data_IF_373154423866
#
_entry.id   IF_373154423866
#
_cell.length_a   1.000
_cell.length_b   1.000
_cell.length_c   1.000
_cell.angle_alpha   90.00
_cell.angle_beta   90.00
_cell.angle_gamma   90.00
#
_symmetry.space_group_name_H-M   'P 1'
#
loop_
_entity.id
_entity.type
_entity.pdbx_description
1 polymer ?
#
# COMPACT_ATOMS: atom_id res chain seq x y z
N UNK A 1 47.35 34.56 -0.41
CA UNK A 1 46.48 34.00 1.11
C UNK A 1 46.24 32.69 0.48
N UNK A 2 46.70 31.28 0.96
CA UNK A 2 46.10 30.15 0.97
C UNK A 2 44.95 30.43 0.92
N UNK A 3 44.36 29.48 -0.32
CA UNK A 3 42.49 28.75 -0.25
C UNK A 3 42.79 28.18 0.74
N UNK A 4 42.75 27.94 1.66
CA UNK A 4 42.29 26.36 2.46
C UNK A 4 41.45 25.99 2.07
N UNK A 5 41.65 24.15 1.64
CA UNK A 5 40.71 23.59 0.27
C UNK A 5 39.81 23.04 1.77
N UNK A 6 38.84 23.46 1.25
CA UNK A 6 37.50 22.93 2.33
C UNK A 6 37.22 21.85 1.79
N UNK A 7 37.95 20.92 2.86
CA UNK A 7 37.81 19.24 2.59
C UNK A 7 36.54 18.80 3.05
N UNK A 8 35.70 18.55 1.56
CA UNK A 8 34.37 18.78 1.04
C UNK A 8 34.22 16.96 1.54
N UNK A 9 33.11 16.30 2.45
CA UNK A 9 33.38 15.04 2.49
C UNK A 9 32.54 14.01 1.25
N UNK A 10 33.53 13.40 1.15
CA UNK A 10 33.31 12.47 0.02
C UNK A 10 31.53 11.61 -0.18
N UNK A 11 31.13 11.71 0.55
CA UNK A 11 29.62 11.66 0.36
C UNK A 11 28.63 12.58 1.27
N UNK A 12 27.57 12.50 0.65
CA UNK A 12 26.59 13.55 0.43
C UNK A 12 25.60 13.00 1.70
N UNK A 13 25.47 13.65 2.93
CA UNK A 13 24.36 12.69 3.63
C UNK A 13 22.89 13.16 3.11
N UNK A 14 22.05 11.75 1.95
CA UNK A 14 20.72 11.50 1.99
C UNK A 14 19.65 11.70 2.81
N UNK A 15 18.79 12.11 2.47
CA UNK A 15 17.20 12.20 3.55
C UNK A 15 16.95 10.62 3.67
N UNK A 16 16.40 10.44 4.97
CA UNK A 16 16.05 9.36 5.50
C UNK A 16 14.77 9.27 4.41
N UNK A 17 14.68 7.62 4.11
CA UNK A 17 13.09 7.39 3.81
C UNK A 17 12.97 6.58 4.18
N UNK A 18 11.65 6.32 4.28
CA UNK A 18 11.19 4.69 4.69
C UNK A 18 10.94 3.63 4.32
N UNK A 19 11.21 2.55 5.17
CA UNK A 19 11.46 1.39 4.68
C UNK A 19 10.32 0.92 3.37
N UNK A 20 10.58 0.50 2.56
CA UNK A 20 9.37 0.33 1.60
C UNK A 20 8.86 -0.99 1.65
N UNK A 21 8.63 -1.76 2.31
CA UNK A 21 8.60 -2.96 2.65
C UNK A 21 6.53 -3.29 2.71
N UNK A 22 6.09 -2.45 2.67
CA UNK A 22 4.52 -2.12 2.71
C UNK A 22 3.97 -3.10 1.61
N UNK A 23 4.48 -2.94 0.49
CA UNK A 23 4.00 -3.57 -0.65
C UNK A 23 4.56 -4.60 -1.11
N UNK A 24 5.28 -5.05 -0.51
CA UNK A 24 6.02 -6.51 -0.81
C UNK A 24 4.92 -7.52 0.45
N UNK A 25 4.16 -6.93 0.99
CA UNK A 25 2.91 -7.68 2.11
C UNK A 25 1.70 -7.47 1.20
N UNK A 26 1.71 -7.37 0.07
CA UNK A 26 0.71 -7.30 -0.97
C UNK A 26 0.88 -8.50 -2.17
N UNK A 27 -0.11 -8.82 -3.03
CA UNK A 27 -0.15 -9.66 -3.92
C UNK A 27 0.60 -9.20 -4.87
N UNK A 28 1.87 -9.28 -5.37
CA UNK A 28 2.46 -8.58 -6.72
C UNK A 28 1.51 -8.80 -8.20
N UNK A 29 1.20 -8.09 -8.92
CA UNK A 29 0.26 -8.52 -10.50
C UNK A 29 1.13 -7.70 -11.10
N UNK A 30 2.60 -7.08 -11.27
CA UNK A 30 3.64 -6.71 -12.06
C UNK A 30 3.16 -7.13 -13.69
N UNK A 31 3.49 -8.91 -13.60
CA UNK A 31 3.18 -9.57 -14.89
C UNK A 31 2.45 -9.37 -15.87
N UNK A 32 0.77 -8.68 -15.16
CA UNK A 32 -0.09 -8.52 -15.74
C UNK A 32 -0.54 -7.26 -16.13
N UNK A 33 0.65 -6.31 -16.16
CA UNK A 33 -0.11 -5.14 -16.54
C UNK A 33 -0.15 -5.43 -18.23
N UNK A 34 -1.40 -4.77 -18.96
CA UNK A 34 -1.37 -3.91 -20.18
C UNK A 34 -1.68 -2.40 -20.49
N UNK A 35 -1.10 -2.18 -21.11
CA UNK A 35 -0.94 -0.23 -20.97
C UNK A 35 -0.91 0.59 -19.62
N UNK A 36 -2.21 0.76 -19.39
CA UNK A 36 -2.61 1.42 -18.01
C UNK A 36 -3.62 0.25 -17.27
N UNK A 37 -3.97 -0.35 -17.92
CA UNK A 37 -4.35 -1.39 -16.78
C UNK A 37 -3.89 -2.89 -16.39
N UNK A 38 -4.19 -3.25 -15.21
CA UNK A 38 -3.91 -4.83 -14.58
C UNK A 38 -5.16 -6.19 -14.91
N UNK A 39 -5.07 -6.68 -15.58
CA UNK A 39 -5.66 -7.83 -16.17
C UNK A 39 -5.62 -9.00 -14.77
N UNK A 40 -6.36 -9.19 -13.49
CA UNK A 40 -6.04 -10.44 -13.00
C UNK A 40 -7.31 -11.54 -13.24
N UNK A 41 -6.94 -12.70 -13.49
CA UNK A 41 -8.23 -13.51 -13.47
C UNK A 41 -8.37 -14.03 -12.25
N UNK A 42 -10.27 -13.86 -11.88
CA UNK A 42 -10.82 -14.29 -10.52
C UNK A 42 -11.07 -15.14 -10.70
N UNK A 43 -11.00 -16.42 -9.79
CA UNK A 43 -12.00 -17.63 -9.83
C UNK A 43 -13.40 -17.16 -9.59
N UNK A 44 -14.23 -18.17 -10.35
CA UNK A 44 -15.49 -17.57 -9.87
C UNK A 44 -15.83 -18.60 -8.81
N UNK A 45 -17.74 -18.71 -8.58
CA UNK A 45 -17.65 -19.56 -7.35
C UNK A 45 -17.29 -21.27 -7.42
N UNK A 46 -16.98 -21.26 -6.17
CA UNK A 46 -16.89 -23.07 -6.63
C UNK A 46 -18.56 -23.95 -6.58
N UNK A 47 -18.12 -24.82 -6.90
CA UNK A 47 -19.43 -25.84 -6.90
C UNK A 47 -19.87 -25.79 -5.88
N UNK A 48 -21.58 -26.38 -6.01
CA UNK A 48 -22.04 -26.89 -4.61
C UNK A 48 -21.66 -27.82 -4.43
N UNK A 49 -21.49 -28.57 -3.06
CA UNK A 49 -21.20 -29.76 -2.68
C UNK A 49 -22.77 -30.33 -1.79
N UNK A 50 -22.92 -31.18 -2.19
CA UNK A 50 -24.34 -32.18 -1.54
C UNK A 50 -24.17 -33.51 -0.96
N UNK A 51 -24.42 -33.45 0.39
CA UNK A 51 -24.48 -34.98 0.91
C UNK A 51 -25.55 -35.71 0.92
N UNK A 52 -25.17 -36.90 0.56
CA UNK A 52 -26.07 -38.25 0.71
C UNK A 52 -27.13 -37.85 -0.42
N UNK A 53 -26.57 -37.48 -1.36
CA UNK A 53 -27.50 -37.52 -2.60
C UNK A 53 -28.20 -38.59 -3.50
N UNK A 54 -29.32 -38.43 -3.43
CA UNK A 54 -29.97 -39.81 -3.93
C UNK A 54 -31.17 -39.09 -4.81
N UNK A 55 -30.95 -37.87 -5.91
CA UNK A 55 -31.23 -37.58 -6.76
C UNK A 55 -30.33 -37.37 -8.09
N UNK A 56 -30.32 -38.38 -9.05
CA UNK A 56 -29.59 -38.49 -10.35
C UNK A 56 -30.29 -38.66 -11.82
N UNK A 57 -30.17 -37.69 -12.48
CA UNK A 57 -28.48 -37.05 -12.79
C UNK A 57 -28.82 -35.19 -12.01
N UNK A 58 -27.12 -35.05 -10.76
CA UNK A 58 -27.40 -33.91 -10.78
C UNK A 58 -28.04 -32.28 -11.76
N UNK A 59 -27.49 -31.41 -11.11
CA UNK A 59 -27.72 -30.20 -11.99
C UNK A 59 -26.07 -29.64 -11.79
N UNK A 60 -25.99 -30.10 -13.52
CA UNK A 60 -24.52 -29.68 -14.06
C UNK A 60 -24.51 -28.02 -14.06
N UNK A 61 -23.53 -27.54 -13.49
CA UNK A 61 -23.50 -25.57 -13.68
C UNK A 61 -22.23 -25.39 -14.45
N UNK A 62 -21.75 -24.76 -15.02
CA UNK A 62 -20.63 -24.15 -15.06
C UNK A 62 -19.83 -23.14 -14.83
N UNK A 63 -18.38 -22.99 -13.90
CA UNK A 63 -17.76 -21.64 -13.50
C UNK A 63 -17.43 -20.86 -14.49
N UNK A 64 -18.63 -19.80 -13.96
CA UNK A 64 -18.13 -18.37 -14.99
C UNK A 64 -16.75 -17.66 -13.97
N UNK A 65 -15.44 -17.71 -14.05
CA UNK A 65 -14.61 -16.75 -14.40
C UNK A 65 -14.37 -15.28 -14.26
N UNK A 66 -14.82 -14.46 -13.31
CA UNK A 66 -14.83 -12.90 -13.49
C UNK A 66 -13.37 -12.80 -13.55
N UNK A 67 -12.83 -11.23 -14.44
CA UNK A 67 -11.73 -10.75 -14.90
C UNK A 67 -12.01 -9.19 -13.87
N UNK A 68 -10.95 -9.19 -13.07
CA UNK A 68 -10.49 -8.11 -11.94
C UNK A 68 -9.80 -7.36 -12.96
N UNK A 69 -10.44 -5.69 -12.85
CA UNK A 69 -9.24 -5.51 -13.84
C UNK A 69 -9.32 -3.49 -12.84
N UNK A 70 -7.67 -3.11 -12.86
CA UNK A 70 -7.65 -2.25 -11.89
C UNK A 70 -7.26 -1.61 -12.91
N UNK A 71 -6.94 0.40 -12.86
CA UNK A 71 -6.24 1.08 -13.65
C UNK A 71 -5.27 1.40 -12.48
N UNK A 72 -3.93 1.77 -13.23
CA UNK A 72 -2.33 1.88 -12.54
C UNK A 72 -2.33 3.48 -13.10
N UNK A 73 -1.53 4.29 -12.49
CA UNK A 73 -1.11 6.38 -12.77
C UNK A 73 0.20 5.93 -13.01
N UNK A 74 0.10 7.19 -13.66
CA UNK A 74 1.75 7.09 -14.56
C UNK A 74 2.02 8.52 -13.70
N UNK A 75 3.48 8.21 -12.71
CA UNK A 75 4.29 8.84 -11.93
C UNK A 75 5.42 9.57 -12.69
N UNK A 76 5.88 10.71 -12.35
CA UNK A 76 6.76 11.41 -13.75
C UNK A 76 7.57 12.08 -12.59
N UNK A 77 8.93 12.04 -12.41
CA UNK A 77 10.15 12.62 -11.73
C UNK A 77 10.11 14.04 -12.35
N UNK A 78 9.71 15.21 -12.17
CA UNK A 78 10.35 16.65 -12.68
C UNK A 78 11.99 16.40 -13.03
N UNK A 79 11.94 17.22 -14.10
CA UNK A 79 13.60 17.25 -14.74
C UNK A 79 14.69 17.80 -13.60
N UNK A 80 15.69 17.34 -13.40
CA UNK A 80 16.98 18.08 -12.35
C UNK A 80 18.02 18.20 -12.77
N UNK A 81 17.93 19.25 -12.78
CA UNK A 81 19.64 19.44 -13.61
C UNK A 81 20.59 19.77 -12.89
N UNK A 82 21.87 19.05 -13.11
CA UNK A 82 23.03 19.19 -12.44
C UNK A 82 24.28 19.47 -13.41
N UNK A 83 24.82 20.80 -13.26
CA UNK A 83 25.84 22.02 -14.29
C UNK A 83 26.72 21.39 -14.31
N UNK A 84 27.73 21.30 -14.88
CA UNK A 84 28.71 20.76 -15.14
C UNK A 84 29.97 21.33 -14.31
N UNK A 85 29.76 22.97 -14.07
CA UNK A 85 30.53 23.63 -13.43
C UNK A 85 30.46 22.49 -11.59
N UNK A 86 29.18 22.44 -10.86
CA UNK A 86 28.70 21.97 -9.88
C UNK A 86 29.63 20.37 -9.99
N UNK A 87 30.12 19.44 -10.98
CA UNK A 87 30.24 18.67 -11.46
C UNK A 87 31.27 18.46 -10.86
N UNK A 88 32.27 19.72 -11.50
CA UNK A 88 33.59 19.66 -11.57
C UNK A 88 34.27 20.41 -10.19
N UNK A 89 33.79 20.95 -9.29
CA UNK A 89 33.61 21.66 -7.94
C UNK A 89 33.59 20.59 -7.16
N UNK A 90 32.61 19.95 -7.09
CA UNK A 90 32.02 18.86 -5.48
C UNK A 90 32.72 17.15 -5.95
N UNK A 91 33.52 16.94 -4.76
CA UNK A 91 34.50 15.88 -4.77
C UNK A 91 33.50 14.06 -4.86
N UNK A 92 31.95 14.60 -4.89
CA UNK A 92 30.89 13.34 -4.77
C UNK A 92 30.29 13.49 -6.33
N UNK A 93 29.38 12.23 -7.02
CA UNK A 93 29.04 11.83 -7.76
C UNK A 93 27.55 13.17 -7.41
N UNK A 94 27.21 13.54 -7.81
CA UNK A 94 26.10 14.04 -7.76
C UNK A 94 25.17 14.11 -8.21
N UNK A 95 25.15 13.42 -9.89
CA UNK A 95 24.17 12.93 -10.27
C UNK A 95 23.86 11.44 -10.08
N UNK A 96 24.73 10.83 -9.15
CA UNK A 96 24.26 9.74 -8.70
C UNK A 96 23.31 9.48 -7.34
N UNK A 97 23.61 10.74 -6.85
CA UNK A 97 23.08 11.29 -5.56
C UNK A 97 21.41 11.45 -6.05
N UNK A 98 21.61 12.38 -6.76
CA UNK A 98 20.54 12.62 -7.29
C UNK A 98 19.21 11.62 -8.08
N UNK A 99 20.18 10.98 -8.80
CA UNK A 99 19.03 9.87 -9.32
C UNK A 99 18.37 8.65 -7.85
N UNK A 100 19.14 8.28 -6.63
CA UNK A 100 18.77 7.77 -5.98
C UNK A 100 17.73 8.56 -5.43
N UNK A 101 17.94 9.76 -4.82
CA UNK A 101 17.11 10.43 -3.73
C UNK A 101 15.83 10.34 -4.32
N UNK A 102 15.77 10.62 -5.76
CA UNK A 102 14.53 10.78 -7.00
C UNK A 102 14.05 9.21 -6.71
N UNK A 103 14.63 8.64 -7.07
CA UNK A 103 14.14 7.05 -6.96
C UNK A 103 13.05 6.87 -5.37
N UNK A 104 13.94 7.35 -4.81
CA UNK A 104 13.62 7.15 -2.95
C UNK A 104 12.31 7.59 -3.01
N UNK A 105 12.10 8.91 -3.40
CA UNK A 105 10.89 9.33 -3.39
C UNK A 105 9.82 9.07 -4.34
N UNK A 106 10.01 8.45 -5.85
CA UNK A 106 9.35 8.26 -6.23
C UNK A 106 8.61 6.78 -5.77
N UNK A 107 9.28 5.94 -5.25
CA UNK A 107 8.35 4.72 -4.21
C UNK A 107 7.72 5.30 -2.74
N UNK A 108 8.37 6.53 -2.58
CA UNK A 108 7.64 6.28 -1.14
C UNK A 108 5.84 7.16 -1.92
N UNK A 109 6.24 8.23 -3.06
CA UNK A 109 4.90 8.19 -3.68
C UNK A 109 3.86 7.06 -4.09
N UNK A 110 4.39 6.34 -4.85
CA UNK A 110 3.63 5.21 -5.49
C UNK A 110 3.14 4.37 -4.18
N UNK A 111 3.62 4.01 -2.85
CA UNK A 111 3.66 3.27 -1.62
C UNK A 111 2.39 4.47 -1.40
N UNK A 112 2.42 5.68 -0.96
CA UNK A 112 1.52 6.45 -0.75
C UNK A 112 0.02 6.14 -0.99
N UNK A 113 0.21 6.31 -2.55
CA UNK A 113 -1.24 6.68 -3.36
C UNK A 113 -1.55 5.11 -3.74
N UNK A 114 -0.62 3.76 -3.23
CA UNK A 114 -1.43 2.86 -4.17
C UNK A 114 -2.02 2.31 -1.84
N UNK A 115 -1.77 2.74 -1.01
CA UNK A 115 -1.92 2.41 0.11
C UNK A 115 -3.63 3.18 0.48
N UNK A 116 -3.50 4.68 -0.47
CA UNK A 116 -4.71 5.09 0.12
C UNK A 116 -5.95 4.33 -1.03
N UNK A 117 -5.24 4.23 -1.97
CA UNK A 117 -7.20 3.28 -3.31
C UNK A 117 -7.03 1.64 -2.48
N UNK A 118 -6.20 1.14 -1.56
CA UNK A 118 -6.37 0.03 -0.26
C UNK A 118 -7.60 0.68 0.25
N UNK A 119 -7.13 1.76 0.91
CA UNK A 119 -7.90 2.44 2.39
C UNK A 119 -9.68 2.68 1.53
N UNK A 120 -9.43 3.48 0.37
CA UNK A 120 -10.50 3.29 -0.45
C UNK A 120 -11.56 2.14 -0.82
N UNK A 121 -11.22 1.34 -0.83
CA UNK A 121 -11.37 0.14 -1.20
C UNK A 121 -12.08 -1.15 -0.28
N UNK A 122 -11.72 -0.47 0.75
CA UNK A 122 -11.26 -1.35 2.40
C UNK A 122 -12.95 -1.14 3.15
N UNK A 123 -13.61 -2.26 3.93
CA UNK A 123 -14.46 -1.84 4.37
C UNK A 123 -14.32 -1.49 5.75
N UNK A 124 -15.34 -0.34 6.07
CA UNK A 124 -15.11 0.28 7.32
C UNK A 124 -15.19 -0.82 8.68
N UNK A 125 -14.97 -0.14 9.61
CA UNK A 125 -15.18 -0.87 11.28
C UNK A 125 -15.18 0.69 11.85
N UNK A 126 -16.48 0.24 12.27
CA UNK A 126 -16.70 1.83 13.49
C UNK A 126 -15.46 1.73 14.90
N UNK A 127 -14.98 2.74 15.15
CA UNK A 127 -14.42 2.78 16.28
C UNK A 127 -15.03 3.00 17.31
N UNK A 128 -15.28 1.97 18.48
CA UNK A 128 -16.23 2.32 19.37
C UNK A 128 -15.07 1.61 20.24
N UNK A 129 -14.87 2.65 21.24
CA UNK A 129 -14.03 2.80 22.56
C UNK A 129 -12.64 3.38 21.93
N UNK A 130 -11.52 2.06 22.11
CA UNK A 130 -9.98 2.22 22.27
C UNK A 130 -9.88 1.37 20.90
N UNK A 131 -8.34 2.11 20.73
CA UNK A 131 -7.71 1.56 19.46
C UNK A 131 -7.70 -0.40 19.23
N UNK A 132 -7.14 -0.37 20.40
CA UNK A 132 -7.16 -1.99 21.30
C UNK A 132 -8.51 -2.41 20.93
N UNK A 133 -10.02 -1.95 21.20
CA UNK A 133 -10.76 -2.45 21.00
C UNK A 133 -11.55 -2.57 19.03
N UNK A 134 -10.80 -1.43 18.76
CA UNK A 134 -11.03 -1.50 17.31
C UNK A 134 -10.71 -2.53 16.46
N UNK A 135 -8.91 -2.71 16.69
CA UNK A 135 -8.18 -4.03 16.41
C UNK A 135 -9.09 -5.21 16.81
N UNK A 136 -9.63 -5.56 18.29
CA UNK A 136 -9.94 -6.52 18.43
C UNK A 136 -11.63 -7.09 17.55
N UNK A 137 -12.35 -5.63 17.21
CA UNK A 137 -13.98 -5.58 16.28
C UNK A 137 -13.12 -5.92 15.17
N UNK A 138 -11.66 -5.46 14.30
CA UNK A 138 -11.44 -6.25 13.25
C UNK A 138 -11.11 -7.65 13.09
N UNK A 139 -10.64 -8.39 14.46
CA UNK A 139 -10.26 -9.77 14.21
C UNK A 139 -11.43 -10.53 14.60
N UNK A 140 -12.56 -9.95 15.10
CA UNK A 140 -13.97 -10.38 15.07
C UNK A 140 -14.42 -10.79 13.59
N UNK A 141 -14.44 -9.63 13.13
CA UNK A 141 -15.23 -9.37 11.53
C UNK A 141 -13.85 -10.44 11.01
N UNK A 142 -12.79 -10.58 10.85
CA UNK A 142 -11.51 -11.60 9.97
C UNK A 142 -12.09 -13.10 10.95
N UNK A 143 -12.13 -13.00 11.63
CA UNK A 143 -12.96 -14.79 12.10
C UNK A 143 -14.22 -14.97 11.44
N UNK A 144 -15.17 -13.91 11.76
CA UNK A 144 -16.74 -14.51 11.04
C UNK A 144 -16.66 -14.46 9.57
N UNK A 145 -15.78 -13.72 8.82
CA UNK A 145 -15.39 -13.96 7.34
C UNK A 145 -14.23 -15.15 7.05
N UNK A 146 -14.31 -15.56 8.06
CA UNK A 146 -13.17 -17.10 7.58
C UNK A 146 -11.64 -17.11 7.01
N UNK A 147 -11.44 -15.64 7.16
CA UNK A 147 -9.99 -15.26 6.65
C UNK A 147 -9.08 -15.89 6.96
N UNK A 148 -8.03 -16.70 6.44
CA UNK A 148 -7.10 -16.91 7.30
C UNK A 148 -6.20 -16.28 8.12
N UNK A 149 -5.89 -17.05 9.15
CA UNK A 149 -4.32 -16.12 10.61
C UNK A 149 -3.13 -16.17 9.86
N UNK A 150 -3.04 -16.37 8.52
CA UNK A 150 -1.56 -16.32 7.93
C UNK A 150 -1.44 -14.99 7.14
N UNK A 151 -0.16 -13.98 7.46
CA UNK A 151 -0.10 -12.93 6.48
C UNK A 151 -0.93 -12.38 6.53
N UNK A 152 -1.45 -11.62 8.15
CA UNK A 152 -2.21 -10.57 8.35
C UNK A 152 -1.78 -9.30 9.21
N UNK A 153 -2.12 -8.29 8.51
CA UNK A 153 -1.50 -7.05 8.71
C UNK A 153 -2.23 -6.03 9.07
N UNK A 154 -1.84 -4.74 9.80
CA UNK A 154 -2.20 -3.89 10.40
C UNK A 154 -1.07 -2.73 10.14
N UNK A 155 -1.24 -1.67 9.58
CA UNK A 155 -0.92 -0.60 9.65
C UNK A 155 -1.49 0.40 10.50
N UNK A 156 -1.00 1.73 11.38
CA UNK A 156 -1.45 2.36 12.06
C UNK A 156 -0.95 3.69 11.91
N UNK A 157 -1.36 4.74 11.97
CA UNK A 157 -0.73 6.30 12.15
C UNK A 157 0.11 6.28 12.94
N UNK A 158 0.99 7.00 13.60
CA UNK A 158 2.47 6.94 13.99
C UNK A 158 1.42 7.73 15.22
N UNK A 159 0.45 8.55 15.47
CA UNK A 159 0.07 8.41 16.70
C UNK A 159 -0.84 8.07 17.60
N UNK A 160 -0.97 6.73 16.55
CA UNK A 160 -1.94 5.60 16.68
C UNK A 160 -1.24 4.38 17.21
N UNK A 161 0.32 4.39 16.80
CA UNK A 161 0.81 3.28 17.34
C UNK A 161 1.08 3.90 18.75
N UNK A 162 1.60 4.77 19.30
CA UNK A 162 1.85 5.34 20.40
C UNK A 162 0.73 5.05 21.91
N UNK A 163 -0.47 5.38 21.00
CA UNK A 163 -1.84 5.53 21.79
C UNK A 163 -1.81 3.88 21.77
N UNK A 164 -1.68 2.76 20.89
CA UNK A 164 -2.17 1.62 21.26
C UNK A 164 -1.04 1.07 22.27
N UNK A 165 0.10 1.67 22.50
CA UNK A 165 1.05 1.06 22.83
C UNK A 165 1.00 0.95 24.48
N UNK A 166 0.50 2.57 24.77
CA UNK A 166 -0.52 3.34 26.19
C UNK A 166 -1.57 2.63 26.38
N UNK A 167 -2.62 1.93 25.30
CA UNK A 167 -3.71 0.93 26.32
C UNK A 167 -3.06 -0.36 26.48
N UNK A 168 -1.99 -1.07 26.13
CA UNK A 168 -1.47 -1.95 26.51
C UNK A 168 -0.76 -2.04 27.92
N UNK A 169 -1.19 -3.18 28.70
CA UNK A 169 -0.62 -3.32 29.71
C UNK A 169 1.13 -4.20 29.54
N UNK A 170 1.50 -3.45 31.04
CA UNK A 170 2.91 -3.75 30.73
C UNK A 170 3.28 -5.68 30.47
N UNK A 171 2.81 -6.68 30.23
CA UNK A 171 2.70 -8.05 29.95
C UNK A 171 2.68 -7.93 28.55
N UNK A 172 1.34 -7.17 28.12
CA UNK A 172 0.87 -7.38 26.47
C UNK A 172 2.13 -6.60 25.86
N UNK A 173 2.82 -5.25 26.53
CA UNK A 173 3.69 -4.89 25.79
C UNK A 173 4.78 -5.31 25.78
N UNK A 174 5.49 -6.61 26.68
CA UNK A 174 6.42 -7.98 26.59
C UNK A 174 6.65 -8.64 25.22
N UNK A 175 4.94 -8.74 25.85
CA UNK A 175 4.61 -10.12 24.55
C UNK A 175 4.57 -9.42 23.32
N UNK A 176 4.06 -8.18 22.90
CA UNK A 176 4.02 -7.94 21.74
C UNK A 176 5.22 -7.42 20.98
N UNK A 177 6.44 -6.56 22.02
CA UNK A 177 7.43 -7.14 21.43
C UNK A 177 8.76 -7.72 21.18
N UNK A 178 8.49 -9.07 22.11
CA UNK A 178 8.66 -10.49 21.93
C UNK A 178 8.66 -11.08 20.21
N UNK A 179 7.65 -10.61 19.54
CA UNK A 179 7.43 -10.80 18.45
C UNK A 179 7.72 -9.74 17.34
N UNK A 180 8.78 -9.08 17.87
CA UNK A 180 8.99 -7.86 16.77
C UNK A 180 10.30 -8.40 15.44
N UNK A 181 10.50 -8.07 14.38
CA UNK A 181 11.12 -8.71 13.41
C UNK A 181 11.58 -7.39 12.53
N UNK A 182 12.22 -6.65 12.71
CA UNK A 182 12.55 -5.79 12.44
C UNK A 182 12.86 -5.58 10.71
N UNK A 183 14.14 -6.72 10.42
CA UNK A 183 14.25 -7.21 9.43
C UNK A 183 13.25 -6.81 8.12
N UNK A 184 11.85 -7.58 8.88
CA UNK A 184 10.50 -7.94 7.81
C UNK A 184 10.03 -6.52 8.11
N UNK A 185 10.17 -4.88 8.83
CA UNK A 185 9.56 -4.17 9.11
C UNK A 185 8.02 -4.44 9.68
N UNK A 186 8.34 -5.50 10.82
CA UNK A 186 7.11 -6.01 12.04
C UNK A 186 7.41 -5.37 13.51
N UNK A 187 7.09 -4.70 14.17
CA UNK A 187 7.05 -4.05 15.18
C UNK A 187 6.80 -5.17 16.15
N UNK A 188 5.43 -6.16 15.71
CA UNK A 188 5.19 -6.80 17.33
C UNK A 188 3.72 -7.56 16.11
N UNK A 189 3.35 -8.44 17.42
CA UNK A 189 1.99 -8.93 16.94
C UNK A 189 1.27 -9.24 17.81
N UNK A 190 -0.27 -8.65 17.82
CA UNK A 190 -1.50 -8.36 18.50
C UNK A 190 -2.93 -9.11 17.73
N UNK A 191 -3.50 -10.08 18.41
CA UNK A 191 -4.50 -10.60 18.25
C UNK A 191 -4.49 -11.58 16.68
N UNK A 192 -3.33 -11.86 16.47
CA UNK A 192 -3.03 -12.58 15.11
C UNK A 192 -2.83 -11.71 14.29
N UNK A 193 -2.47 -10.51 14.03
CA UNK A 193 -2.15 -9.16 13.07
C UNK A 193 -0.68 -8.84 13.21
N UNK A 194 0.42 -8.49 12.71
CA UNK A 194 1.67 -8.23 12.72
C UNK A 194 1.63 -6.75 12.26
N UNK A 195 2.23 -5.86 12.68
CA UNK A 195 2.28 -4.44 13.22
C UNK A 195 3.17 -4.40 11.78
N UNK A 196 2.64 -3.14 11.17
CA UNK A 196 3.72 -2.52 9.59
C UNK A 196 4.32 -1.64 10.47
N UNK A 197 6.17 -1.22 10.54
CA UNK A 197 6.68 -0.44 11.01
C UNK A 197 6.86 0.72 9.45
N UNK A 198 5.75 1.11 9.41
CA UNK A 198 5.54 2.39 8.15
C UNK A 198 3.99 3.02 8.28
N UNK A 199 4.16 4.19 7.75
CA UNK A 199 3.20 5.39 8.46
C UNK A 199 2.95 6.21 7.10
N UNK A 200 1.80 5.19 6.00
CA UNK A 200 1.59 5.63 4.70
C UNK A 200 0.51 5.86 4.97
N UNK A 201 -0.88 5.91 5.98
CA UNK A 201 -1.81 6.00 5.87
C UNK A 201 -2.52 7.64 5.39
N UNK A 202 -3.52 7.95 4.96
CA UNK A 202 -4.14 9.27 4.95
C UNK A 202 -4.71 9.71 6.54
N UNK A 203 -4.70 11.08 6.14
CA UNK A 203 -4.87 11.31 7.62
C UNK A 203 -6.35 11.37 8.30
N UNK A 204 -7.13 11.00 7.64
CA UNK A 204 -8.51 10.73 7.95
C UNK A 204 -8.63 8.98 8.49
N UNK A 205 -7.45 8.25 8.31
CA UNK A 205 -7.46 6.92 8.63
C UNK A 205 -6.57 6.76 9.56
N UNK A 206 -7.06 5.92 10.67
CA UNK A 206 -6.00 5.74 12.39
C UNK A 206 -6.01 4.33 11.75
N UNK A 207 -6.12 3.25 10.90
CA UNK A 207 -5.96 1.71 10.82
C UNK A 207 -6.18 0.96 9.47
N UNK A 208 -5.60 0.53 8.97
CA UNK A 208 -6.16 -0.22 7.59
C UNK A 208 -5.18 -1.63 8.35
N UNK A 209 -6.40 -2.80 8.19
CA UNK A 209 -5.66 -4.21 8.50
C UNK A 209 -6.05 -4.96 7.49
N UNK A 210 -5.64 -5.80 6.91
CA UNK A 210 -5.61 -6.65 5.88
C UNK A 210 -4.98 -8.01 5.79
N UNK A 211 -5.14 -8.58 4.79
CA UNK A 211 -4.43 -10.26 4.56
C UNK A 211 -4.20 -9.87 3.05
N UNK A 212 -2.96 -10.47 3.11
CA UNK A 212 -1.85 -10.31 1.71
C UNK A 212 -2.67 -10.75 0.80
N UNK A 213 -3.73 -11.73 0.14
CA UNK A 213 -4.08 -12.27 -0.47
C UNK A 213 -5.37 -10.78 -0.73
N UNK A 214 -6.03 -10.34 -0.13
CA UNK A 214 -6.65 -9.53 -0.18
C UNK A 214 -6.69 -8.06 -1.24
N UNK A 215 -5.09 -7.93 -1.44
CA UNK A 215 -4.81 -6.59 -1.95
C UNK A 215 -3.84 -6.94 -2.88
N UNK A 216 -3.69 -5.78 -3.65
CA UNK A 216 -2.02 -6.42 -4.68
C UNK A 216 -1.58 -4.59 -5.15
N UNK A 217 -0.79 -4.69 -5.46
CA UNK A 217 -0.27 -3.82 -6.40
C UNK A 217 0.46 -4.61 -7.36
N UNK A 218 0.87 -3.64 -8.53
CA UNK A 218 1.40 -3.35 -9.87
C UNK A 218 2.44 -2.28 -9.97
N UNK A 219 3.40 -3.09 -9.89
CA UNK A 219 4.84 -1.67 -10.41
C UNK A 219 5.32 -1.96 -11.74
N UNK A 220 5.06 -1.25 -13.17
CA UNK A 220 5.80 -1.29 -14.11
C UNK A 220 7.09 -1.08 -14.10
N UNK A 221 7.64 -0.92 -15.26
CA UNK A 221 9.24 -1.05 -15.39
C UNK A 221 9.58 0.59 -15.31
N UNK A 222 10.42 1.18 -14.15
CA UNK A 222 11.42 2.43 -14.14
C UNK A 222 11.84 2.21 -15.32
N UNK A 223 11.53 3.93 -16.16
CA UNK A 223 12.59 4.30 -17.05
C UNK A 223 13.44 5.75 -16.99
N UNK A 224 14.17 5.77 -16.36
CA UNK A 224 15.12 6.91 -16.18
C UNK A 224 15.65 7.62 -17.51
N UNK A 225 15.75 8.84 -17.82
CA UNK A 225 16.14 9.59 -18.96
C UNK A 225 16.54 10.35 -18.45
N UNK A 226 18.09 10.75 -19.15
CA UNK A 226 19.40 11.72 -18.62
C UNK A 226 19.59 12.46 -20.32
N UNK A 227 19.83 13.64 -20.47
CA UNK A 227 20.60 14.26 -21.61
C UNK A 227 21.84 15.01 -20.84
N UNK A 228 22.94 14.16 -21.49
CA UNK A 228 24.16 14.85 -20.84
C UNK A 228 24.20 16.36 -21.82
N UNK A 229 25.08 16.79 -20.81
CA UNK A 229 25.01 18.30 -21.69
C UNK A 229 24.53 19.22 -22.62
N UNK A 230 23.14 19.31 -22.03
CA UNK A 230 22.12 20.17 -22.95
C UNK A 230 22.63 21.22 -22.74
N UNK A 231 22.94 22.29 -23.92
CA UNK A 231 23.23 23.57 -24.09
C UNK A 231 22.58 24.49 -23.33
N UNK A 232 21.37 23.61 -23.77
CA UNK A 232 19.88 25.22 -22.69
C UNK A 232 20.31 25.07 -21.16
N UNK A 233 20.60 24.02 -20.87
CA UNK A 233 20.79 24.23 -19.06
C UNK A 233 22.42 24.09 -18.75
N UNK A 234 22.88 23.81 -19.58
CA UNK A 234 24.83 24.14 -19.67
C UNK A 234 25.07 22.67 -18.35
N UNK A 235 24.53 21.84 -18.47
CA UNK A 235 24.70 20.35 -17.40
C UNK A 235 23.32 19.10 -17.95
N UNK A 236 24.02 17.92 -17.08
CA UNK A 236 22.70 16.95 -16.91
C UNK A 236 21.36 17.67 -16.97
N UNK A 237 20.68 16.57 -17.61
CA UNK A 237 19.52 16.62 -17.18
C UNK A 237 18.79 15.08 -17.23
N UNK A 238 18.69 15.02 -15.91
CA UNK A 238 17.91 13.93 -15.34
C UNK A 238 16.20 13.73 -14.85
N UNK A 239 15.22 12.99 -15.29
CA UNK A 239 14.20 12.33 -15.22
C UNK A 239 13.83 11.17 -15.02
N UNK A 240 12.78 10.93 -14.75
CA UNK A 240 12.14 9.53 -14.93
C UNK A 240 11.17 9.37 -14.83
N UNK A 241 10.13 8.45 -15.28
CA UNK A 241 8.98 7.87 -15.59
C UNK A 241 8.80 6.53 -15.01
N UNK A 242 6.98 6.11 -14.36
CA UNK A 242 7.10 5.00 -13.64
C UNK A 242 5.12 4.95 -13.74
N UNK A 243 5.13 3.95 -13.72
CA UNK A 243 3.74 3.06 -14.08
C UNK A 243 3.46 2.43 -12.92
N UNK A 244 2.68 2.43 -11.82
CA UNK A 244 2.13 2.09 -10.49
C UNK A 244 0.57 2.24 -10.34
N UNK A 245 0.71 1.19 -9.54
CA UNK A 245 -0.88 1.66 -8.30
C UNK A 245 -1.41 0.06 -7.90
N UNK A 246 -2.48 0.27 -7.17
CA UNK A 246 -2.71 -0.84 -6.37
C UNK A 246 -3.93 -0.86 -6.22
N UNK A 247 -4.98 -2.48 -5.81
CA UNK A 247 -6.44 -2.14 -5.85
C UNK A 247 -6.98 -3.22 -4.49
N UNK A 248 -8.25 -3.59 -4.42
CA UNK A 248 -8.44 -4.76 -3.81
C UNK A 248 -9.02 -5.49 -4.52
N UNK A 249 -8.02 -6.76 -4.48
CA UNK A 249 -8.25 -8.23 -5.31
C UNK A 249 -9.67 -8.79 -4.97
N UNK A 250 -10.28 -8.79 -3.98
CA UNK A 250 -11.25 -9.43 -3.74
C UNK A 250 -12.59 -8.91 -3.84
N UNK A 251 -13.61 -8.97 -5.18
CA UNK A 251 -14.99 -8.65 -4.99
C UNK A 251 -15.38 -8.73 -3.80
N UNK A 252 -15.80 -9.76 -2.84
CA UNK A 252 -16.65 -9.38 -1.48
C UNK A 252 -16.10 -8.58 0.00
N UNK A 253 -14.62 -8.02 -0.80
CA UNK A 253 -14.01 -7.58 0.38
C UNK A 253 -13.86 -7.89 1.11
N UNK A 254 -13.61 -9.21 1.57
CA UNK A 254 -13.10 -9.73 2.84
C UNK A 254 -12.10 -9.46 3.08
N UNK A 255 -11.21 -9.57 4.45
CA UNK A 255 -10.00 -9.57 4.64
C UNK A 255 -9.21 -8.43 4.33
N UNK A 256 -9.96 -7.22 4.51
CA UNK A 256 -9.52 -5.78 4.36
C UNK A 256 -10.69 -5.01 5.28
N UNK A 257 -9.98 -4.29 6.40
CA UNK A 257 -10.86 -3.32 6.66
C UNK A 257 -10.12 -2.02 7.31
N UNK A 258 -10.94 -1.09 7.55
CA UNK A 258 -9.89 0.32 7.93
C UNK A 258 -10.99 1.10 9.01
N UNK A 259 -10.48 1.57 9.87
CA UNK A 259 -11.20 2.61 10.83
C UNK A 259 -10.51 3.64 10.66
N UNK A 260 -11.60 4.78 10.36
CA UNK A 260 -11.81 6.00 10.20
C UNK A 260 -11.28 6.76 11.69
N UNK A 261 -11.05 7.70 11.05
CA UNK A 261 -10.88 8.99 12.48
C UNK A 261 -11.94 9.61 13.14
N UNK A 262 -12.90 9.69 12.35
CA UNK A 262 -14.31 10.20 12.90
C UNK A 262 -15.24 9.02 12.91
N UNK A 263 -14.96 7.88 13.15
CA UNK A 263 -15.83 6.84 13.27
C UNK A 263 -17.29 6.97 12.59
N UNK A 264 -17.24 7.60 10.92
CA UNK A 264 -18.18 7.66 10.75
C UNK A 264 -18.85 6.58 9.85
N UNK A 265 -20.15 7.29 9.88
CA UNK A 265 -20.89 6.02 9.16
C UNK A 265 -21.17 6.02 8.09
N UNK A 266 -21.31 4.43 7.58
CA UNK A 266 -21.80 3.85 6.38
C UNK A 266 -22.28 5.21 5.73
N UNK A 267 -20.98 5.47 4.29
CA UNK A 267 -21.94 6.11 2.87
C UNK A 267 -22.14 4.99 2.19
N UNK A 268 -23.00 4.35 2.62
CA UNK A 268 -22.88 3.17 1.45
C UNK A 268 -24.23 4.43 0.35
N UNK A 269 -23.20 4.32 -0.50
CA UNK A 269 -24.43 5.05 -2.02
C UNK A 269 -25.23 4.53 -1.67
N UNK A 270 -25.88 5.76 -1.72
CA UNK A 270 -27.55 5.54 -1.83
C UNK A 270 -28.04 5.48 -3.16
N UNK A 271 -28.06 4.10 -3.80
CA UNK A 271 -28.70 4.31 -4.77
C UNK A 271 -30.02 4.50 -4.85
N UNK A 272 -30.41 6.13 -5.41
CA UNK A 272 -31.43 6.70 -5.98
C UNK A 272 -31.95 5.69 -6.87
N UNK A 273 -32.91 4.92 -6.24
CA UNK A 273 -34.75 4.31 -6.76
C UNK A 273 -35.13 6.02 -6.86
N UNK A 274 -35.20 6.36 -8.74
CA UNK A 274 -36.03 7.38 -9.09
C UNK A 274 -37.34 6.03 -9.05
N UNK A 275 -38.15 6.50 -7.96
CA UNK A 275 -39.55 6.47 -8.20
C UNK A 275 -39.90 6.86 -9.49
N UNK A 276 -39.95 5.98 -10.75
CA UNK A 276 -40.86 6.21 -11.63
C UNK A 276 -42.44 5.79 -11.32
N UNK A 277 -42.89 7.20 -10.54
CA UNK A 277 -44.45 7.14 -10.53
C UNK A 277 -45.06 6.97 -12.26
N UNK A 278 -45.67 6.21 -12.18
CA UNK A 278 -46.50 6.87 -13.00
C UNK A 278 -47.38 7.99 -12.93
N UNK A 279 -47.80 8.74 -14.12
CA UNK A 279 -49.17 9.56 -14.13
C UNK A 279 -49.42 9.48 -15.87
N UNK A 280 -50.85 8.80 -16.05
CA UNK A 280 -51.88 8.68 -17.22
C UNK A 280 -51.12 7.87 -18.33
#
# INVERSE_FOLDING_TARGET
>A
MPLNPEVWVPSIVGHLHQPNTVLAKSVDHSEYIDGKTVHVPNAGAAAKIGKNITEIPLTVSSRTDLDLTYNIDDFKIYPMVVTDLEQVELSYNKRESVTAENRAKLYDEVTSDTVAKWVAGAKPVKKTGTLKDAIKAAAKKFAKDRVPKVERYIMLTEEGYYDFLDELSEKEQFAFGATADTAKGILGTFFGFQFVDEYYLPKDVHMLAWQKQSLSHAIGNVKLFSSEGDPTYYGDVVSGELRAGGSVVRSDKKGIYVVDADGVADTAPKDKVEDMDANE
#
